data_IF_223916735072
#
_entry.id   IF_223916735072
#
_cell.length_a   1.000
_cell.length_b   1.000
_cell.length_c   1.000
_cell.angle_alpha   90.00
_cell.angle_beta   90.00
_cell.angle_gamma   90.00
#
_symmetry.space_group_name_H-M   'P 1'
#
loop_
_entity.id
_entity.type
_entity.pdbx_description
1 polymer ?
#
# COMPACT_ATOMS: atom_id res chain seq x y z
N UNK A 1 -8.95 14.41 -19.99
CA UNK A 1 -10.39 14.28 -20.24
C UNK A 1 -10.87 12.89 -20.70
N UNK A 2 -10.56 12.16 -21.38
CA UNK A 2 -10.62 10.72 -22.02
C UNK A 2 -10.07 9.83 -20.95
N UNK A 3 -9.15 9.64 -20.28
CA UNK A 3 -8.49 9.02 -19.27
C UNK A 3 -9.00 8.98 -18.37
N UNK A 4 -9.70 10.10 -17.56
CA UNK A 4 -10.45 10.21 -16.60
C UNK A 4 -11.73 9.68 -16.79
N UNK A 5 -12.33 9.83 -17.93
CA UNK A 5 -13.68 9.47 -18.26
C UNK A 5 -13.08 7.27 -18.04
N UNK A 6 -12.16 6.97 -18.71
CA UNK A 6 -12.16 5.68 -18.42
C UNK A 6 -11.68 5.32 -16.86
N UNK A 7 -11.23 6.18 -16.26
CA UNK A 7 -10.84 5.65 -14.74
C UNK A 7 -12.38 5.81 -14.50
N UNK A 8 -13.11 6.46 -14.06
CA UNK A 8 -14.14 7.02 -13.69
C UNK A 8 -15.42 6.14 -14.10
N UNK A 9 -15.37 5.43 -15.29
CA UNK A 9 -16.69 4.32 -15.94
C UNK A 9 -16.73 3.26 -14.96
N UNK A 10 -17.73 3.14 -14.33
CA UNK A 10 -17.58 1.67 -13.04
C UNK A 10 -17.75 0.57 -14.50
N UNK A 11 -16.54 -0.55 -13.82
CA UNK A 11 -16.90 -1.60 -14.30
C UNK A 11 -16.61 -3.49 -13.97
N UNK A 12 -17.56 -3.98 -14.12
CA UNK A 12 -17.33 -5.48 -13.24
C UNK A 12 -16.51 -6.23 -14.04
N UNK A 13 -16.23 -5.97 -15.21
CA UNK A 13 -14.87 -7.18 -15.83
C UNK A 13 -13.64 -6.69 -15.96
N UNK A 14 -13.18 -7.52 -15.93
CA UNK A 14 -11.50 -7.12 -16.15
C UNK A 14 -11.69 -5.72 -17.13
N UNK A 15 -10.58 -5.30 -17.11
CA UNK A 15 -9.83 -4.20 -18.24
C UNK A 15 -9.13 -4.06 -18.39
N UNK A 16 -8.18 -4.60 -19.63
CA UNK A 16 -7.01 -4.75 -20.05
C UNK A 16 -6.14 -3.37 -20.30
N UNK A 17 -5.24 -3.46 -19.54
CA UNK A 17 -4.23 -1.98 -19.60
C UNK A 17 -4.85 -1.00 -18.91
N UNK A 18 -5.92 -1.41 -17.86
CA UNK A 18 -6.26 0.20 -17.36
C UNK A 18 -5.48 0.89 -16.19
N UNK A 19 -4.45 -0.79 -16.10
CA UNK A 19 -3.15 0.05 -15.19
C UNK A 19 -2.48 0.93 -16.21
N UNK A 20 -2.33 0.60 -16.92
CA UNK A 20 -1.35 2.01 -18.00
C UNK A 20 -2.04 3.11 -18.09
N UNK A 21 -3.27 2.75 -17.86
CA UNK A 21 -4.70 3.78 -18.38
C UNK A 21 -4.24 5.00 -16.76
N UNK A 22 -4.16 4.18 -15.67
CA UNK A 22 -4.08 4.98 -14.45
C UNK A 22 -2.69 5.63 -14.05
N UNK A 23 -1.60 4.78 -14.88
CA UNK A 23 -0.33 5.08 -14.93
C UNK A 23 0.08 6.42 -15.81
N UNK A 24 0.00 6.41 -17.24
CA UNK A 24 -0.62 7.77 -17.77
C UNK A 24 -0.77 8.97 -17.10
N UNK A 25 -2.37 8.38 -17.35
CA UNK A 25 -3.50 9.68 -16.11
C UNK A 25 -2.29 10.09 -15.23
N UNK A 26 -1.94 9.69 -14.08
CA UNK A 26 -0.95 10.02 -12.94
C UNK A 26 0.01 10.34 -13.76
N UNK A 27 1.26 9.91 -14.68
CA UNK A 27 2.08 11.15 -15.86
C UNK A 27 1.92 12.32 -15.62
N UNK A 28 0.45 12.87 -16.32
CA UNK A 28 0.12 13.72 -16.75
C UNK A 28 -0.32 14.88 -16.02
N UNK A 29 -0.77 14.37 -14.69
CA UNK A 29 -1.95 14.93 -14.12
C UNK A 29 -0.63 15.09 -12.93
N UNK A 30 0.05 14.49 -12.49
CA UNK A 30 0.69 14.31 -11.24
C UNK A 30 0.08 14.34 -9.92
N UNK A 31 0.69 14.98 -8.74
CA UNK A 31 -0.11 14.86 -7.69
C UNK A 31 -1.74 14.82 -7.46
N UNK A 32 -2.36 16.01 -8.40
CA UNK A 32 -3.80 16.13 -8.62
C UNK A 32 -4.61 15.09 -9.42
N UNK A 33 -4.04 14.29 -9.40
CA UNK A 33 -4.56 13.01 -10.12
C UNK A 33 -4.75 11.98 -9.06
N UNK A 34 -4.60 12.54 -7.87
CA UNK A 34 -4.49 10.95 -6.85
C UNK A 34 -5.43 10.76 -6.37
N UNK A 35 -6.76 11.94 -5.81
CA UNK A 35 -7.61 11.74 -5.35
C UNK A 35 -8.61 11.03 -6.47
N UNK A 36 -8.41 11.34 -7.14
CA UNK A 36 -9.85 10.06 -8.41
C UNK A 36 -9.66 8.95 -8.31
N UNK A 37 -8.04 8.52 -8.73
CA UNK A 37 -7.78 7.19 -8.27
C UNK A 37 -8.01 6.66 -7.06
N UNK A 38 -7.42 7.24 -5.46
CA UNK A 38 -8.06 7.21 -4.37
C UNK A 38 -9.50 6.46 -4.36
N UNK A 39 -10.29 7.96 -4.32
CA UNK A 39 -11.59 7.66 -4.72
C UNK A 39 -12.34 6.51 -4.84
N UNK A 40 -11.69 6.16 -6.22
CA UNK A 40 -12.38 5.43 -6.80
C UNK A 40 -12.38 3.69 -6.63
N UNK A 41 -10.93 3.92 -6.66
CA UNK A 41 -10.36 2.79 -6.84
C UNK A 41 -9.49 2.12 -5.35
N UNK A 42 -9.09 2.60 -4.29
CA UNK A 42 -8.52 2.39 -3.25
C UNK A 42 -9.37 2.57 -2.22
N UNK A 43 -10.39 3.53 -1.69
CA UNK A 43 -11.28 3.53 -0.63
C UNK A 43 -12.28 3.10 -0.77
N UNK A 44 -13.02 3.07 -2.11
CA UNK A 44 -14.41 2.35 -2.06
C UNK A 44 -14.36 1.10 -2.92
N UNK A 45 -15.12 0.42 -1.28
CA UNK A 45 -15.23 -1.02 -1.68
C UNK A 45 -16.44 -1.76 -2.85
N UNK A 46 -17.30 -0.58 -3.18
CA UNK A 46 -18.64 -0.63 -4.17
C UNK A 46 -18.34 0.50 -5.37
N UNK A 47 -18.90 -0.24 -6.34
CA UNK A 47 -18.77 0.70 -7.62
C UNK A 47 -20.09 2.16 -7.36
N UNK A 48 -19.41 2.79 -7.79
CA UNK A 48 -20.25 4.22 -7.88
C UNK A 48 -20.46 4.35 -9.23
N UNK A 49 -22.31 5.41 -9.67
CA UNK A 49 -21.86 5.96 -10.60
C UNK A 49 -20.97 7.49 -10.64
N UNK A 50 -21.68 8.15 -11.67
CA UNK A 50 -21.12 9.42 -11.80
C UNK A 50 -21.61 10.83 -10.59
N UNK A 51 -22.55 10.29 -10.16
CA UNK A 51 -23.74 10.83 -8.79
C UNK A 51 -22.60 10.40 -7.60
N UNK A 52 -22.18 10.02 -7.68
CA UNK A 52 -21.58 8.94 -6.55
C UNK A 52 -22.33 7.88 -5.60
N UNK A 53 -23.18 7.78 -6.08
CA UNK A 53 -24.35 6.63 -5.54
C UNK A 53 -24.05 4.72 -6.09
N UNK A 54 -23.75 4.10 -4.72
CA UNK A 54 -23.64 2.92 -4.58
C UNK A 54 -24.71 1.64 -6.03
N UNK A 55 -23.83 1.14 -7.09
CA UNK A 55 -24.46 0.53 -7.96
C UNK A 55 -24.62 -0.63 -6.69
N UNK A 56 -26.08 -1.42 -7.71
CA UNK A 56 -26.53 -2.37 -7.34
C UNK A 56 -26.54 -3.29 -8.20
N UNK A 57 -27.35 -4.60 -7.82
CA UNK A 57 -27.37 -6.03 -8.97
C UNK A 57 -29.01 -6.01 -8.86
N UNK A 58 -29.48 -6.62 -9.37
CA UNK A 58 -31.36 -6.84 -9.88
C UNK A 58 -31.71 -7.53 -8.65
N UNK A 59 -30.95 -7.93 -7.74
CA UNK A 59 -31.06 -8.58 -6.40
C UNK A 59 -31.31 -7.39 -5.18
N UNK A 60 -30.28 -6.35 -5.36
CA UNK A 60 -30.59 -5.45 -4.86
C UNK A 60 -28.74 -5.36 -4.30
N UNK A 61 -28.32 -6.22 -4.04
CA UNK A 61 -27.20 -6.17 -3.79
C UNK A 61 -26.00 -5.08 -3.71
N UNK A 62 -25.17 -4.46 -3.10
CA UNK A 62 -24.39 -3.96 -3.84
C UNK A 62 -22.88 -4.57 -4.47
N UNK A 63 -23.07 -3.55 -5.57
CA UNK A 63 -21.64 -4.14 -6.66
C UNK A 63 -20.28 -3.74 -5.79
N UNK A 64 -19.06 -4.83 -5.96
CA UNK A 64 -18.04 -4.74 -5.36
C UNK A 64 -17.06 -4.10 -6.54
N UNK A 65 -16.34 -2.98 -5.83
CA UNK A 65 -15.05 -2.71 -7.17
C UNK A 65 -14.38 -4.22 -7.35
N UNK A 66 -14.33 -4.67 -8.82
CA UNK A 66 -13.00 -5.87 -8.94
C UNK A 66 -12.07 -5.71 -8.46
N UNK A 67 -11.86 -7.03 -8.23
CA UNK A 67 -9.74 -6.87 -7.43
C UNK A 67 -8.75 -6.67 -8.27
N UNK A 68 -9.35 -6.97 -9.75
CA UNK A 68 -8.69 -6.42 -10.77
C UNK A 68 -8.38 -4.69 -10.95
N UNK A 69 -9.59 -3.82 -10.89
CA UNK A 69 -9.03 -2.92 -10.25
C UNK A 69 -8.23 -2.23 -9.49
N UNK A 70 -8.33 -2.53 -8.38
CA UNK A 70 -7.71 -2.41 -7.33
C UNK A 70 -6.51 -2.48 -7.40
N UNK A 71 -6.26 -3.82 -7.86
CA UNK A 71 -4.99 -3.89 -8.01
C UNK A 71 -4.10 -3.49 -9.29
N UNK A 72 -4.92 -2.67 -10.52
CA UNK A 72 -3.87 -1.91 -11.42
C UNK A 72 -4.19 -0.26 -11.06
N UNK A 73 -5.11 -0.28 -10.01
CA UNK A 73 -4.32 1.20 -9.21
C UNK A 73 -3.18 0.95 -8.28
N UNK A 74 -2.99 0.02 -7.57
CA UNK A 74 -1.98 -0.63 -6.79
C UNK A 74 -0.45 -0.12 -8.17
N UNK A 75 -0.66 -1.02 -9.39
CA UNK A 75 0.26 -1.22 -9.93
C UNK A 75 1.04 -0.02 -10.49
N UNK A 76 -0.56 0.89 -10.79
CA UNK A 76 -0.12 2.25 -11.29
C UNK A 76 1.11 3.12 -10.22
N UNK A 77 0.38 3.10 -9.08
CA UNK A 77 1.28 3.74 -7.59
C UNK A 77 2.71 3.00 -7.87
N UNK A 78 2.77 1.81 -8.24
CA UNK A 78 4.13 1.30 -8.40
C UNK A 78 5.19 1.99 -9.34
N UNK A 79 4.28 2.08 -10.43
CA UNK A 79 4.72 2.71 -11.63
C UNK A 79 5.43 4.09 -11.07
N UNK A 80 4.53 4.71 -10.66
CA UNK A 80 4.78 6.31 -10.44
C UNK A 80 5.80 6.59 -9.21
N UNK A 81 6.14 5.07 -8.41
CA UNK A 81 7.10 5.33 -7.43
C UNK A 81 8.63 4.92 -7.98
N UNK A 82 8.71 3.57 -9.50
CA UNK A 82 10.21 3.36 -9.89
C UNK A 82 10.18 4.28 -11.43
N UNK A 83 9.79 4.79 -11.75
CA UNK A 83 9.56 5.19 -13.44
C UNK A 83 9.52 6.45 -13.57
N UNK A 84 8.58 7.22 -12.71
CA UNK A 84 8.32 8.66 -12.78
C UNK A 84 9.13 10.08 -12.28
N UNK A 85 10.72 9.67 -12.24
CA UNK A 85 11.04 10.66 -11.19
C UNK A 85 10.62 11.81 -10.90
N UNK A 86 10.09 11.47 -9.63
CA UNK A 86 9.53 12.15 -8.66
C UNK A 86 8.57 12.85 -8.72
N UNK A 87 7.64 12.70 -10.20
CA UNK A 87 6.72 13.11 -10.73
C UNK A 87 5.23 13.81 -9.43
N UNK A 88 5.49 12.23 -8.58
CA UNK A 88 4.86 12.53 -7.35
C UNK A 88 5.64 12.37 -6.03
N UNK A 89 5.93 13.13 -5.37
CA UNK A 89 6.32 13.20 -4.18
C UNK A 89 6.69 11.62 -3.52
N UNK A 90 7.48 11.24 -3.03
CA UNK A 90 7.62 9.80 -2.73
C UNK A 90 6.53 9.55 -1.39
N UNK A 91 6.44 10.54 0.13
CA UNK A 91 5.82 10.61 0.84
C UNK A 91 4.15 10.78 0.47
N UNK A 92 3.95 11.49 -0.57
CA UNK A 92 2.54 11.37 -0.85
C UNK A 92 2.33 10.02 -1.64
N UNK A 93 2.90 9.16 -2.08
CA UNK A 93 2.85 7.69 -2.45
C UNK A 93 2.20 6.70 -1.91
N UNK A 94 3.41 6.90 -0.48
CA UNK A 94 3.18 6.26 0.41
C UNK A 94 1.77 6.30 1.34
N UNK A 95 1.13 7.31 1.17
CA UNK A 95 -0.14 7.89 1.87
C UNK A 95 -1.12 6.98 0.91
N UNK A 96 -1.03 7.41 0.06
CA UNK A 96 -2.19 6.56 -1.10
C UNK A 96 -1.59 4.80 -1.23
N UNK A 97 -0.85 4.18 -0.81
CA UNK A 97 -0.66 2.85 -0.94
C UNK A 97 -1.12 2.60 0.75
N UNK A 98 -0.93 3.55 1.42
CA UNK A 98 -1.73 2.70 2.69
C UNK A 98 -3.04 2.66 2.85
N UNK A 99 -3.77 3.15 2.25
CA UNK A 99 -5.50 3.03 1.44
C UNK A 99 -5.06 1.63 1.76
N UNK A 100 -5.15 0.95 0.73
CA UNK A 100 -4.74 -0.49 0.77
C UNK A 100 -5.01 -1.30 1.83
N UNK A 101 -4.01 -0.64 2.69
CA UNK A 101 -3.65 -1.59 4.29
C UNK A 101 -5.21 -2.70 4.70
N UNK A 102 -6.20 -1.67 4.19
CA UNK A 102 -7.59 -1.79 4.88
C UNK A 102 -8.40 -2.82 4.11
N UNK A 103 -7.24 -3.48 2.75
CA UNK A 103 -8.02 -4.70 2.43
C UNK A 103 -7.48 -5.75 2.34
N UNK A 104 -8.08 -6.87 3.10
CA UNK A 104 -7.05 -7.99 3.23
C UNK A 104 -6.60 -8.67 2.35
N UNK A 105 -7.46 -9.03 1.61
CA UNK A 105 -6.80 -9.58 -0.59
C UNK A 105 -5.61 -9.07 -1.20
N UNK A 106 -4.79 -7.70 -0.15
CA UNK A 106 -4.08 -6.73 -0.97
C UNK A 106 -2.99 -6.58 -0.22
N UNK A 107 -3.48 -6.89 1.22
CA UNK A 107 -2.68 -6.58 2.56
C UNK A 107 -1.22 -6.62 2.93
N UNK A 108 -0.95 -8.39 2.44
CA UNK A 108 0.63 -9.09 2.39
C UNK A 108 1.57 -7.96 1.42
N UNK A 109 0.83 -7.67 0.41
CA UNK A 109 1.70 -6.89 -1.21
C UNK A 109 1.86 -5.53 -1.03
N UNK A 110 0.84 -5.20 -0.19
CA UNK A 110 0.68 -3.68 0.23
C UNK A 110 2.07 -3.53 1.42
N UNK A 111 1.94 -4.42 2.35
CA UNK A 111 3.13 -4.70 3.49
C UNK A 111 3.92 -4.47 2.60
N UNK A 112 4.54 -5.36 1.89
CA UNK A 112 5.86 -5.97 1.00
C UNK A 112 6.53 -4.76 0.31
N UNK A 113 5.78 -3.76 -0.22
CA UNK A 113 5.78 -2.54 -0.63
C UNK A 113 6.28 -1.33 -0.08
N UNK A 114 5.28 -1.15 1.20
CA UNK A 114 5.71 -0.44 2.25
C UNK A 114 6.80 -0.30 2.39
N UNK A 115 7.63 -1.91 2.95
CA UNK A 115 8.84 -2.27 3.47
C UNK A 115 9.86 -1.57 2.46
N UNK A 116 9.61 -1.75 1.06
CA UNK A 116 10.44 -1.49 0.26
C UNK A 116 10.58 0.05 0.03
N UNK A 117 9.69 0.30 0.22
CA UNK A 117 9.31 1.88 0.10
C UNK A 117 10.18 2.67 1.40
N UNK A 118 10.26 1.97 2.05
CA UNK A 118 10.69 2.44 3.88
C UNK A 118 9.75 3.25 4.10
N UNK A 119 9.29 3.09 4.34
CA UNK A 119 7.72 3.49 4.98
C UNK A 119 7.77 2.91 6.25
N UNK A 120 8.08 3.49 7.05
CA UNK A 120 8.31 3.18 8.50
C UNK A 120 7.32 3.54 10.06
N UNK A 121 7.52 4.19 9.06
CA UNK A 121 5.77 4.76 10.62
C UNK A 121 4.53 4.15 10.45
N UNK A 122 3.98 2.98 9.76
CA UNK A 122 3.18 1.69 9.77
C UNK A 122 3.33 0.64 10.77
N UNK A 123 4.12 0.88 11.56
CA UNK A 123 5.01 -0.35 12.42
C UNK A 123 3.19 -0.57 13.35
N UNK A 124 2.78 0.31 13.86
CA UNK A 124 2.15 0.17 15.53
C UNK A 124 0.33 -0.35 14.27
N UNK A 125 0.29 0.29 13.65
CA UNK A 125 -1.03 -0.01 12.70
C UNK A 125 -0.68 -1.28 12.90
N UNK A 126 0.60 -2.43 11.88
CA UNK A 126 0.50 -3.58 11.26
C UNK A 126 0.73 -4.16 12.58
N UNK A 127 1.05 -4.22 14.02
CA UNK A 127 0.73 -4.85 14.79
C UNK A 127 -0.70 -4.84 15.16
N UNK A 128 -1.49 -4.36 15.08
CA UNK A 128 -2.93 -4.17 15.48
C UNK A 128 -3.47 -4.98 14.43
N UNK A 129 -3.29 -4.70 13.13
CA UNK A 129 -3.67 -5.81 11.78
C UNK A 129 -3.02 -7.30 12.22
N UNK A 130 -2.15 -7.60 12.77
CA UNK A 130 -1.30 -8.92 13.26
C UNK A 130 -2.66 -9.36 13.94
N UNK A 131 -2.90 -8.97 15.18
CA UNK A 131 -4.73 -9.15 15.95
C UNK A 131 -5.89 -9.15 15.65
N UNK A 132 -5.81 -8.60 14.48
CA UNK A 132 -7.32 -8.80 13.91
C UNK A 132 -8.05 -9.79 13.14
N UNK A 133 -9.11 -9.94 13.57
CA UNK A 133 -9.68 -11.37 12.73
C UNK A 133 -9.51 -11.00 11.30
N UNK A 134 -9.87 -9.93 10.99
CA UNK A 134 -10.01 -9.58 9.67
C UNK A 134 -8.59 -10.13 8.40
N UNK A 135 -7.66 -9.76 9.24
CA UNK A 135 -6.15 -10.17 9.06
C UNK A 135 -5.49 -11.27 9.28
N UNK A 136 -6.52 -12.30 9.85
CA UNK A 136 -5.96 -13.47 10.29
C UNK A 136 -5.61 -14.64 9.17
N UNK A 137 -4.54 -14.26 8.06
CA UNK A 137 -4.32 -14.80 6.87
C UNK A 137 -2.71 -15.15 6.81
N UNK A 138 -2.27 -16.55 6.90
CA UNK A 138 -1.01 -16.67 6.97
C UNK A 138 -0.26 -16.06 6.55
N UNK A 139 -0.27 -15.20 5.03
CA UNK A 139 0.42 -14.08 4.08
C UNK A 139 0.60 -13.26 4.83
N UNK A 140 -0.54 -12.27 5.41
CA UNK A 140 -0.13 -11.28 6.00
C UNK A 140 0.65 -11.34 7.07
N UNK A 141 0.48 -12.56 8.19
CA UNK A 141 1.26 -12.44 9.47
C UNK A 141 2.99 -12.09 8.77
N UNK A 142 3.35 -13.22 7.94
CA UNK A 142 4.36 -13.41 7.57
C UNK A 142 4.78 -12.07 6.95
N UNK A 143 4.31 -11.30 6.06
CA UNK A 143 4.53 -10.45 5.98
C UNK A 143 4.72 -9.05 6.86
N UNK A 144 4.45 -8.85 7.52
CA UNK A 144 4.13 -8.15 9.26
C UNK A 144 5.59 -8.80 9.29
N UNK A 145 5.78 -9.31 9.93
CA UNK A 145 7.25 -10.15 10.43
C UNK A 145 8.27 -9.73 9.52
N UNK A 146 8.19 -10.05 8.22
CA UNK A 146 9.47 -9.45 6.98
C UNK A 146 9.38 -8.45 6.98
N UNK A 147 8.60 -7.65 7.47
CA UNK A 147 8.40 -5.68 7.40
C UNK A 147 9.08 -5.35 8.64
N UNK A 148 8.88 -5.79 10.03
CA UNK A 148 9.64 -6.02 10.87
C UNK A 148 11.48 -5.85 11.07
N UNK A 149 11.01 -7.27 10.02
CA UNK A 149 12.90 -7.44 10.05
C UNK A 149 13.62 -6.87 9.09
N UNK A 150 13.00 -6.50 7.86
CA UNK A 150 13.44 -5.39 6.81
C UNK A 150 13.67 -3.70 8.00
N UNK A 151 12.52 -3.34 8.67
CA UNK A 151 13.22 -2.43 9.38
C UNK A 151 14.39 -2.39 10.21
N UNK A 152 14.27 -3.70 10.90
CA UNK A 152 15.08 -3.51 12.01
C UNK A 152 16.50 -3.00 11.47
N UNK A 153 16.92 -3.80 10.29
CA UNK A 153 17.92 -3.61 9.32
C UNK A 153 18.60 -2.54 9.17
N UNK A 154 17.44 -1.50 8.93
CA UNK A 154 17.46 -0.21 8.20
C UNK A 154 17.85 0.98 8.97
N UNK A 155 19.89 0.20 9.03
CA UNK A 155 20.25 1.52 10.03
C UNK A 155 21.64 2.26 8.82
N UNK A 156 21.56 3.58 9.26
CA UNK A 156 22.24 4.40 8.18
C UNK A 156 23.60 3.97 8.31
N UNK A 157 23.96 4.02 6.95
CA UNK A 157 25.50 3.61 6.41
C UNK A 157 26.18 4.94 7.21
N UNK A 158 27.24 4.96 8.37
CA UNK A 158 28.03 6.38 8.39
C UNK A 158 28.63 6.52 6.75
N UNK A 159 28.82 7.57 6.67
CA UNK A 159 29.68 8.24 5.43
C UNK A 159 31.23 8.04 5.66
N UNK A 160 31.43 7.86 6.65
CA UNK A 160 33.30 7.71 7.27
C UNK A 160 33.44 6.27 6.85
N UNK A 161 34.28 5.71 5.97
CA UNK A 161 35.09 4.42 5.56
C UNK A 161 35.97 4.04 6.71
N UNK A 162 36.53 5.30 7.58
CA UNK A 162 37.99 5.06 8.46
C UNK A 162 37.67 5.46 10.01
N UNK A 163 36.74 5.20 10.25
CA UNK A 163 36.33 5.27 11.69
C UNK A 163 35.39 4.67 12.63
N UNK A 164 36.45 3.28 13.29
CA UNK A 164 36.14 1.88 13.63
C UNK A 164 34.61 1.90 14.67
N UNK A 165 33.45 1.49 14.58
CA UNK A 165 32.41 1.17 14.40
C UNK A 165 32.00 1.18 16.04
N UNK A 166 31.87 2.76 16.22
CA UNK A 166 31.06 3.31 17.37
C UNK A 166 29.52 3.24 17.07
N UNK A 167 28.82 2.53 17.12
CA UNK A 167 27.66 1.85 17.36
C UNK A 167 26.81 3.10 17.50
N UNK A 168 26.51 4.58 16.95
CA UNK A 168 25.43 5.13 17.51
C UNK A 168 23.85 4.47 18.16
N UNK A 169 23.17 4.97 18.78
CA UNK A 169 22.09 5.02 18.86
C UNK A 169 21.53 4.88 17.81
N UNK A 170 20.76 3.38 17.43
CA UNK A 170 20.19 2.73 16.70
C UNK A 170 18.77 4.08 16.64
N UNK A 171 18.03 4.48 15.14
CA UNK A 171 17.20 4.71 14.96
C UNK A 171 16.11 4.52 15.91
N UNK A 172 14.78 5.49 15.85
CA UNK A 172 13.54 4.85 16.48
C UNK A 172 12.93 3.64 16.01
N UNK A 173 13.08 3.98 14.60
CA UNK A 173 12.20 3.10 13.89
C UNK A 173 12.45 1.44 14.25
N UNK A 174 13.95 1.54 13.94
CA UNK A 174 15.04 0.28 14.16
C UNK A 174 14.60 -0.38 15.57
N UNK A 175 14.45 0.51 16.59
CA UNK A 175 13.86 0.23 18.05
C UNK A 175 13.21 -0.20 17.94
N UNK A 176 11.81 0.70 17.72
CA UNK A 176 10.36 0.18 17.75
C UNK A 176 10.30 -1.43 17.04
N UNK A 177 11.15 -1.40 15.48
CA UNK A 177 10.78 -2.85 15.20
C UNK A 177 11.19 -3.74 15.80
N UNK A 178 12.65 -3.78 16.49
CA UNK A 178 13.11 -4.63 17.69
C UNK A 178 12.12 -5.20 18.65
N UNK A 179 11.27 -4.26 19.33
CA UNK A 179 10.16 -4.53 20.42
C UNK A 179 9.60 -5.06 20.00
N UNK A 180 8.86 -4.89 18.85
CA UNK A 180 8.00 -5.68 17.84
C UNK A 180 8.02 -7.15 17.42
N UNK A 181 9.12 -7.34 16.84
CA UNK A 181 9.63 -8.78 16.87
C UNK A 181 9.75 -9.79 18.31
N UNK A 182 10.23 -9.07 19.22
CA UNK A 182 10.36 -9.63 20.35
C UNK A 182 8.70 -9.87 20.88
N UNK A 183 7.76 -9.05 21.25
CA UNK A 183 6.91 -9.11 21.00
C UNK A 183 6.03 -10.61 20.19
N UNK A 184 6.65 -10.33 18.92
CA UNK A 184 5.40 -11.41 17.49
C UNK A 184 6.47 -12.65 18.50
N UNK A 185 7.73 -12.86 18.07
CA UNK A 185 8.18 -14.22 18.83
C UNK A 185 7.80 -15.00 19.97
N UNK A 186 7.09 -14.37 21.12
CA UNK A 186 6.61 -14.71 22.13
C UNK A 186 5.52 -15.32 21.33
N UNK A 187 4.70 -15.00 20.81
CA UNK A 187 3.11 -15.23 20.21
C UNK A 187 2.49 -15.95 19.85
N UNK A 188 3.95 -15.90 18.70
CA UNK A 188 3.79 -17.13 17.76
C UNK A 188 5.89 -17.70 17.04
N UNK A 189 6.07 -18.16 17.87
CA UNK A 189 7.52 -18.52 17.50
C UNK A 189 7.73 -19.46 15.88
N UNK A 190 6.69 -20.09 15.36
CA UNK A 190 6.43 -20.23 13.96
C UNK A 190 6.00 -19.31 12.99
N UNK A 191 5.71 -18.28 13.22
CA UNK A 191 5.90 -17.59 11.91
C UNK A 191 7.04 -16.67 12.06
#
# INVERSE_FOLDING_TARGET
KLMEKKISTPSEEFRLGIDGVMSGYLLLAGEKGLPLIEQLKLKNQFLVDANGKVLTDKKGRKKLVPFSETYAAMQALRFMWSYADGRIAKPRLRQSMRILLDRPELADLVIADLARWKDWSIQDRLMTMYDDKAFNVPAIKRAVVRYMLVCSKDIPKGKNKNKKKTAGPKPKHVQAALKHLAVLRKRDPKT
#
